data_IF_003060790781
#
_entry.id   IF_003060790781
#
_cell.length_a   1.000
_cell.length_b   1.000
_cell.length_c   1.000
_cell.angle_alpha   90.00
_cell.angle_beta   90.00
_cell.angle_gamma   90.00
#
_symmetry.space_group_name_H-M   'P 1'
#
loop_
_entity.id
_entity.type
_entity.pdbx_description
1 polymer ?
#
# COMPACT_ATOMS: atom_id res chain seq x y z
N UNK A 1 3.93 17.27 11.96
CA UNK A 1 4.68 16.09 12.26
C UNK A 1 5.36 16.32 10.58
N UNK A 2 6.92 16.51 10.45
CA UNK A 2 7.33 16.32 8.79
C UNK A 2 8.05 15.56 9.07
N UNK A 3 7.76 14.50 7.53
CA UNK A 3 8.69 13.64 6.93
C UNK A 3 9.61 13.90 6.02
N UNK A 4 10.86 14.08 6.37
CA UNK A 4 11.94 13.99 5.34
C UNK A 4 12.54 12.36 4.76
N UNK A 5 12.22 12.69 3.12
CA UNK A 5 12.39 11.43 2.48
C UNK A 5 13.82 11.33 2.01
N UNK A 6 14.55 10.58 1.99
CA UNK A 6 15.96 10.67 1.82
C UNK A 6 15.55 9.01 0.21
N UNK A 7 16.39 9.06 -0.61
CA UNK A 7 16.41 7.86 -1.00
C UNK A 7 18.26 7.64 -1.33
N UNK A 8 18.75 6.68 -0.55
CA UNK A 8 20.77 6.04 -0.46
C UNK A 8 20.57 4.80 -0.85
N UNK A 9 21.41 4.71 -1.70
CA UNK A 9 22.42 3.61 -1.97
C UNK A 9 23.58 3.51 -1.42
N UNK A 10 23.35 1.70 -0.61
CA UNK A 10 24.74 1.65 -0.07
C UNK A 10 25.84 0.91 -0.73
N UNK A 11 27.54 1.36 -0.08
CA UNK A 11 28.24 1.26 -0.80
C UNK A 11 28.72 0.06 -1.24
N UNK A 12 29.84 -0.20 -1.99
CA UNK A 12 30.59 -1.64 -1.99
C UNK A 12 30.95 -2.11 -0.59
N UNK A 13 30.96 -1.10 0.25
CA UNK A 13 31.26 -1.35 1.57
C UNK A 13 30.32 -1.96 2.65
N UNK A 14 28.98 -2.40 2.14
CA UNK A 14 28.12 -2.17 2.94
C UNK A 14 27.62 -1.22 3.58
N UNK A 15 28.32 0.37 3.58
CA UNK A 15 27.43 1.14 4.54
C UNK A 15 26.70 2.30 3.79
N UNK A 16 25.51 2.23 4.09
CA UNK A 16 24.67 3.68 4.02
C UNK A 16 25.23 4.57 4.79
N UNK A 17 25.45 5.52 4.13
CA UNK A 17 25.83 6.92 3.95
C UNK A 17 23.91 7.97 4.13
N UNK A 18 23.78 8.63 5.72
CA UNK A 18 22.20 9.45 5.12
C UNK A 18 22.90 10.71 5.69
N UNK A 19 22.95 11.73 4.75
CA UNK A 19 22.91 13.02 5.19
C UNK A 19 21.60 13.93 5.16
N UNK A 20 21.12 14.30 6.76
CA UNK A 20 20.09 14.77 7.09
C UNK A 20 20.34 16.19 7.23
N UNK A 21 20.13 16.95 6.62
CA UNK A 21 19.84 18.25 6.71
C UNK A 21 18.82 19.40 7.95
N UNK A 22 19.50 19.78 8.71
CA UNK A 22 18.76 19.94 9.90
C UNK A 22 18.80 21.64 10.00
N UNK A 23 19.49 21.90 9.55
CA UNK A 23 18.96 23.58 9.56
C UNK A 23 20.03 24.70 10.77
N UNK A 24 20.11 23.96 11.77
CA UNK A 24 20.85 24.37 12.73
C UNK A 24 21.15 24.01 13.66
N UNK A 25 21.96 23.87 14.22
CA UNK A 25 22.72 23.30 15.42
C UNK A 25 21.95 22.74 16.74
N UNK A 26 22.40 21.57 16.98
CA UNK A 26 20.99 21.39 18.24
C UNK A 26 21.59 20.02 18.43
N UNK A 27 20.54 19.12 19.34
CA UNK A 27 20.37 17.80 19.28
C UNK A 27 19.71 16.93 18.61
N UNK A 28 19.47 16.17 18.24
CA UNK A 28 18.49 15.27 17.50
C UNK A 28 18.32 14.03 17.72
N UNK A 29 17.29 13.61 17.85
CA UNK A 29 16.59 11.87 18.08
C UNK A 29 16.35 11.29 17.11
N UNK A 30 17.48 10.65 16.29
CA UNK A 30 17.01 9.87 15.15
C UNK A 30 16.55 8.55 15.27
N UNK A 31 15.66 8.32 14.25
CA UNK A 31 15.62 6.41 14.70
C UNK A 31 15.47 6.27 13.37
N UNK A 32 15.99 5.71 12.48
CA UNK A 32 16.58 4.97 11.11
C UNK A 32 16.16 3.54 11.73
N UNK A 33 15.21 3.23 10.91
CA UNK A 33 14.79 1.74 10.42
C UNK A 33 14.94 1.18 8.76
N UNK A 34 16.03 0.48 8.86
CA UNK A 34 16.29 0.26 7.42
C UNK A 34 14.92 -1.07 7.07
N UNK A 35 14.33 -0.27 6.07
CA UNK A 35 13.78 -0.92 5.46
C UNK A 35 14.59 -1.69 4.45
N UNK A 36 14.79 -2.91 4.23
CA UNK A 36 15.26 -3.62 3.05
C UNK A 36 14.26 -2.80 1.69
N UNK A 37 14.92 -2.36 0.90
CA UNK A 37 13.90 -2.15 0.09
C UNK A 37 14.75 -3.18 -1.09
N UNK A 38 13.49 -4.23 -1.15
CA UNK A 38 13.06 -5.40 -1.94
C UNK A 38 13.28 -5.60 -3.12
N UNK A 39 14.73 -5.21 -2.88
CA UNK A 39 15.59 -6.28 -4.07
C UNK A 39 15.05 -7.47 -4.32
N UNK A 40 13.91 -7.81 -5.35
CA UNK A 40 13.19 -9.01 -5.80
C UNK A 40 12.04 -9.13 -4.35
N UNK A 41 10.82 -9.01 -4.88
CA UNK A 41 9.77 -9.60 -4.28
C UNK A 41 8.89 -8.46 -3.85
N UNK A 42 8.68 -7.38 -3.87
CA UNK A 42 7.72 -6.25 -3.68
C UNK A 42 6.15 -6.37 -4.92
N UNK A 43 6.82 -7.65 -5.36
CA UNK A 43 5.49 -8.60 -6.22
C UNK A 43 4.79 -8.84 -5.59
N UNK A 44 3.46 -7.95 -5.71
CA UNK A 44 2.24 -8.64 -5.21
C UNK A 44 2.08 -10.29 -5.93
N UNK A 45 1.92 -11.51 -4.97
CA UNK A 45 1.91 -12.97 -5.29
C UNK A 45 0.87 -12.59 -6.50
N UNK A 46 0.72 -13.41 -7.62
CA UNK A 46 -0.48 -13.15 -8.66
C UNK A 46 -1.37 -14.53 -8.50
N UNK A 47 -2.63 -14.35 -8.86
CA UNK A 47 -3.92 -15.27 -8.53
C UNK A 47 -3.55 -17.13 -8.67
N UNK A 48 -2.56 -16.93 -9.55
CA UNK A 48 -2.26 -18.62 -9.46
C UNK A 48 -1.35 -18.64 -8.69
N UNK A 49 0.01 -17.94 -8.24
CA UNK A 49 0.61 -17.89 -6.82
C UNK A 49 -0.19 -17.99 -5.47
N UNK A 50 -1.24 -17.36 -5.61
CA UNK A 50 -2.47 -17.74 -5.05
C UNK A 50 -3.53 -18.88 -4.32
N UNK A 51 -2.95 -19.94 -5.66
CA UNK A 51 -3.81 -20.90 -5.52
C UNK A 51 -5.28 -20.77 -6.81
N UNK A 52 -5.45 -19.80 -7.58
CA UNK A 52 -6.29 -19.83 -8.48
C UNK A 52 -5.73 -19.71 -9.56
N UNK A 53 -7.12 -20.62 -9.77
CA UNK A 53 -7.34 -21.67 -11.27
C UNK A 53 -6.74 -20.67 -12.54
N UNK A 54 -5.96 -20.53 -13.60
CA UNK A 54 -4.95 -19.69 -14.49
C UNK A 54 -6.27 -18.33 -15.26
N UNK A 55 -6.39 -17.39 -15.29
CA UNK A 55 -7.79 -16.75 -16.06
C UNK A 55 -8.90 -16.99 -14.96
N UNK A 56 -9.17 -17.36 -13.52
CA UNK A 56 -9.76 -17.39 -12.78
C UNK A 56 -10.78 -15.90 -12.68
N UNK A 57 -10.05 -14.90 -12.39
CA UNK A 57 -10.71 -13.21 -12.31
C UNK A 57 -11.05 -13.13 -13.57
N UNK A 58 -10.22 -13.18 -14.56
CA UNK A 58 -10.94 -12.82 -15.99
C UNK A 58 -12.35 -13.64 -16.36
N UNK A 59 -12.99 -15.02 -15.75
CA UNK A 59 -14.42 -15.44 -15.77
C UNK A 59 -14.69 -15.06 -15.27
N UNK A 60 -14.29 -14.72 -13.98
CA UNK A 60 -15.65 -14.80 -12.81
C UNK A 60 -16.55 -13.15 -12.59
N UNK A 61 -15.52 -12.24 -12.70
CA UNK A 61 -15.67 -10.64 -13.06
C UNK A 61 -16.54 -10.77 -14.13
N UNK A 62 -18.06 -9.50 -13.63
CA UNK A 62 -19.37 -9.70 -14.03
C UNK A 62 -19.78 -10.82 -15.11
N UNK A 63 -19.51 -12.09 -14.49
CA UNK A 63 -19.93 -13.32 -14.88
C UNK A 63 -21.11 -13.86 -14.81
N UNK A 64 -22.14 -12.85 -13.84
CA UNK A 64 -23.01 -12.95 -13.78
C UNK A 64 -24.19 -12.24 -14.93
N UNK A 65 -24.87 -13.09 -15.47
CA UNK A 65 -25.49 -13.10 -17.02
C UNK A 65 -27.07 -13.48 -16.86
N UNK A 66 -27.30 -13.23 -16.01
CA UNK A 66 -28.66 -13.73 -15.67
C UNK A 66 -29.85 -12.34 -15.36
N UNK A 67 -30.26 -12.10 -15.98
CA UNK A 67 -31.01 -10.85 -15.74
C UNK A 67 -32.14 -10.31 -15.21
N UNK A 68 -32.43 -11.37 -14.46
CA UNK A 68 -33.11 -11.82 -12.86
C UNK A 68 -32.21 -10.97 -11.69
N UNK A 69 -30.97 -11.35 -11.68
CA UNK A 69 -30.43 -10.50 -10.66
C UNK A 69 -29.94 -9.37 -10.72
N UNK A 70 -31.04 -9.12 -10.06
CA UNK A 70 -30.85 -7.43 -10.44
C UNK A 70 -30.86 -6.81 -8.50
N UNK A 71 -30.46 -6.03 -8.57
CA UNK A 71 -30.12 -4.79 -7.17
C UNK A 71 -31.29 -4.54 -6.67
N UNK A 72 -31.88 -5.41 -5.70
CA UNK A 72 -33.19 -4.98 -4.91
C UNK A 72 -33.15 -3.49 -4.13
N UNK A 73 -34.69 -2.94 -3.96
CA UNK A 73 -34.41 -1.27 -3.47
C UNK A 73 -33.81 -1.38 -2.01
N UNK A 74 -32.88 -0.29 -2.33
CA UNK A 74 -32.21 -0.16 -1.20
C UNK A 74 -32.35 1.21 0.24
N UNK A 75 -34.15 0.85 0.16
CA UNK A 75 -34.57 1.04 1.25
C UNK A 75 -34.31 2.66 1.49
N UNK A 76 -34.23 3.37 3.04
CA UNK A 76 -34.27 4.78 3.03
C UNK A 76 -32.27 5.02 3.70
N UNK A 77 -31.93 6.29 3.20
CA UNK A 77 -31.40 6.68 4.18
C UNK A 77 -31.50 6.84 5.55
N UNK A 78 -30.24 6.29 6.47
CA UNK A 78 -29.93 6.43 7.74
C UNK A 78 -30.34 7.78 8.17
N UNK A 79 -31.34 8.36 9.12
CA UNK A 79 -30.78 9.69 9.42
C UNK A 79 -29.89 9.84 10.40
N UNK A 80 -28.80 10.53 10.25
CA UNK A 80 -28.04 10.87 11.01
C UNK A 80 -28.22 12.39 11.81
N UNK A 81 -27.57 12.22 13.44
CA UNK A 81 -27.57 12.82 13.99
C UNK A 81 -27.02 14.05 13.66
N UNK A 82 -26.95 15.50 13.47
CA UNK A 82 -26.57 16.49 13.18
C UNK A 82 -24.95 16.92 14.60
N UNK A 83 -23.73 17.33 13.82
CA UNK A 83 -22.60 17.42 14.22
C UNK A 83 -23.09 18.48 15.33
N UNK A 84 -22.94 18.18 16.73
CA UNK A 84 -22.80 19.49 17.50
C UNK A 84 -21.42 20.48 17.83
#
# INVERSE_FOLDING_TARGET
MSVISLSATAGPDGVLHLDIPVGAAGEYDIVVRPKTATNGDDRKPTPEELGWPPGFFERIVGSINDPTFVRGDQGWYEEREPLA
#
